data_IF_796047704586
#
_entry.id   IF_796047704586
#
_cell.length_a   1.000
_cell.length_b   1.000
_cell.length_c   1.000
_cell.angle_alpha   90.00
_cell.angle_beta   90.00
_cell.angle_gamma   90.00
#
_symmetry.space_group_name_H-M   'P 1'
#
loop_
_entity.id
_entity.type
_entity.pdbx_description
1 polymer ?
#
# COMPACT_ATOMS: atom_id res chain seq x y z
N UNK A 1 -18.07 -9.55 -6.69
CA UNK A 1 -17.56 -10.77 -6.11
C UNK A 1 -16.74 -10.82 -5.29
N UNK A 2 -16.60 -11.60 -4.46
CA UNK A 2 -14.98 -11.73 -3.46
C UNK A 2 -13.63 -11.19 -4.29
N UNK A 3 -12.37 -10.93 -3.91
CA UNK A 3 -11.28 -11.29 -4.47
C UNK A 3 -10.43 -12.60 -3.99
N UNK A 4 -10.23 -13.23 -4.70
CA UNK A 4 -9.56 -14.58 -4.03
C UNK A 4 -7.80 -13.99 -4.15
N UNK A 5 -7.33 -14.56 -2.82
CA UNK A 5 -5.87 -14.05 -2.46
C UNK A 5 -5.42 -15.38 -2.37
N UNK A 6 -4.33 -15.95 -3.51
CA UNK A 6 -3.81 -16.94 -3.59
C UNK A 6 -2.16 -17.29 -4.02
N UNK A 7 -1.64 -15.87 -4.11
CA UNK A 7 -0.28 -15.44 -4.20
C UNK A 7 0.18 -14.27 -4.09
N UNK A 8 1.22 -13.70 -4.40
CA UNK A 8 1.41 -12.41 -3.47
C UNK A 8 1.64 -11.29 -4.79
N UNK A 9 0.97 -12.06 -6.22
CA UNK A 9 0.65 -11.80 -7.49
C UNK A 9 -0.73 -10.67 -7.28
N UNK A 10 -1.52 -11.15 -6.77
CA UNK A 10 -3.04 -11.23 -6.08
C UNK A 10 -3.07 -10.29 -5.46
N UNK A 11 -2.13 -9.77 -4.66
CA UNK A 11 -1.69 -8.09 -4.37
C UNK A 11 -1.34 -6.98 -5.12
N UNK A 12 -2.25 -6.69 -6.11
CA UNK A 12 -2.19 -5.81 -6.55
C UNK A 12 -2.50 -3.82 -6.42
N UNK A 13 -2.29 -3.37 -7.40
CA UNK A 13 -3.22 -2.07 -7.54
C UNK A 13 -4.19 -2.08 -7.89
N UNK A 14 -4.84 -3.16 -8.37
CA UNK A 14 -6.66 -3.54 -9.31
C UNK A 14 -6.73 -4.13 -8.10
N UNK A 15 -6.41 -4.94 -7.13
CA UNK A 15 -6.89 -5.78 -5.88
C UNK A 15 -7.04 -4.32 -4.83
N UNK A 16 -5.90 -3.52 -4.49
CA UNK A 16 -6.12 -2.36 -3.67
C UNK A 16 -7.35 -1.94 -4.11
N UNK A 17 -7.13 -1.00 -5.55
CA UNK A 17 -8.57 -0.76 -5.51
C UNK A 17 -9.89 -1.33 -5.31
N UNK A 18 -10.36 -2.36 -5.74
CA UNK A 18 -10.94 -3.53 -5.28
C UNK A 18 -11.46 -3.39 -4.05
N UNK A 19 -10.56 -4.28 -3.23
CA UNK A 19 -10.68 -3.83 -1.66
C UNK A 19 -11.21 -3.04 -0.87
N UNK A 20 -10.06 -1.66 -1.07
CA UNK A 20 -9.78 -0.44 -0.48
C UNK A 20 -10.97 0.95 -0.97
N UNK A 21 -11.13 0.99 -2.08
CA UNK A 21 -11.56 1.78 -2.58
C UNK A 21 -13.26 1.34 -3.07
N UNK A 22 -13.64 -0.07 -3.51
CA UNK A 22 -15.15 -0.68 -4.00
C UNK A 22 -15.47 -1.29 -2.85
N UNK A 23 -14.93 -1.74 -1.73
CA UNK A 23 -15.16 -2.71 -0.59
C UNK A 23 -15.60 -3.49 -0.67
N UNK A 24 -14.61 -4.79 -2.04
CA UNK A 24 -14.71 -5.71 -2.10
C UNK A 24 -14.57 -6.61 -0.95
N UNK A 25 -14.83 -8.02 -0.77
CA UNK A 25 -14.82 -8.96 0.43
C UNK A 25 -13.15 -9.63 -0.22
N UNK A 26 -12.90 -10.31 0.72
CA UNK A 26 -11.73 -10.94 0.49
C UNK A 26 -11.48 -12.26 0.99
N UNK A 27 -11.38 -13.67 -0.01
CA UNK A 27 -11.03 -14.75 0.55
C UNK A 27 -9.58 -15.43 0.12
N UNK A 28 -8.75 -16.22 1.56
CA UNK A 28 -7.59 -16.89 0.84
C UNK A 28 -8.04 -17.94 0.64
N UNK A 29 -7.25 -17.96 -0.83
CA UNK A 29 -7.76 -19.24 -1.52
C UNK A 29 -6.91 -20.82 -0.71
N UNK A 30 -7.76 -22.19 -0.85
CA UNK A 30 -6.74 -23.39 -0.10
C UNK A 30 -5.56 -23.15 -0.30
N UNK A 31 -4.97 -23.14 -1.70
CA UNK A 31 -3.68 -22.99 -1.60
C UNK A 31 -2.29 -22.21 -0.54
N UNK A 32 -2.79 -21.29 -0.56
CA UNK A 32 -2.19 -20.15 0.06
C UNK A 32 -2.96 -20.20 2.03
N UNK A 33 -3.65 -21.05 2.25
CA UNK A 33 -4.16 -21.70 3.55
C UNK A 33 -3.40 -23.01 3.79
N UNK A 34 -2.86 -23.80 2.81
CA UNK A 34 -2.04 -25.00 3.48
C UNK A 34 -0.68 -24.52 3.10
N UNK A 35 0.12 -23.75 2.37
CA UNK A 35 1.50 -22.79 2.47
C UNK A 35 1.49 -22.20 4.21
N UNK A 36 0.83 -21.73 4.08
CA UNK A 36 0.27 -20.85 5.64
C UNK A 36 0.82 -22.20 6.39
N UNK A 37 0.13 -23.00 6.46
CA UNK A 37 0.30 -24.62 7.85
C UNK A 37 1.25 -24.90 7.16
N UNK A 38 2.10 -25.17 6.75
CA UNK A 38 3.22 -26.01 6.07
C UNK A 38 4.15 -25.08 6.63
N UNK A 39 4.26 -23.75 6.64
CA UNK A 39 5.33 -22.63 6.46
C UNK A 39 5.06 -23.01 8.35
N UNK A 40 3.96 -22.58 8.73
CA UNK A 40 3.92 -22.42 10.37
C UNK A 40 4.76 -23.58 11.06
N UNK A 41 4.46 -25.00 10.70
CA UNK A 41 5.43 -26.31 10.90
C UNK A 41 6.21 -26.25 10.58
N UNK A 42 6.46 -26.08 9.65
CA UNK A 42 8.37 -25.65 9.59
C UNK A 42 9.02 -25.24 10.57
N UNK A 43 8.55 -23.62 10.62
CA UNK A 43 9.43 -22.83 11.97
C UNK A 43 8.71 -23.40 12.82
N UNK A 44 7.92 -24.20 13.36
CA UNK A 44 8.00 -24.82 14.31
C UNK A 44 9.04 -25.56 14.91
N UNK A 45 9.01 -26.86 13.86
CA UNK A 45 10.60 -27.54 14.11
C UNK A 45 11.51 -26.74 14.17
N UNK A 46 11.79 -25.24 13.34
CA UNK A 46 12.98 -24.78 13.60
C UNK A 46 13.40 -24.22 15.07
N UNK A 47 12.58 -23.81 15.89
CA UNK A 47 12.45 -23.04 17.22
C UNK A 47 12.99 -24.39 18.46
N UNK A 48 12.57 -25.59 17.49
CA UNK A 48 12.51 -26.61 18.41
C UNK A 48 14.12 -27.52 18.39
N UNK A 49 14.65 -26.86 17.54
CA UNK A 49 16.29 -27.84 17.13
C UNK A 49 17.02 -27.31 18.54
N UNK A 50 18.14 -28.38 18.71
CA UNK A 50 18.79 -28.08 19.50
C UNK A 50 20.83 -27.98 19.25
N UNK A 51 20.76 -26.49 19.48
CA UNK A 51 20.76 -25.27 20.40
C UNK A 51 19.48 -24.96 18.98
N UNK A 52 18.56 -23.91 19.95
CA UNK A 52 17.58 -22.95 18.87
C UNK A 52 18.54 -21.86 18.39
N UNK A 53 17.68 -21.83 17.05
CA UNK A 53 18.52 -20.74 16.22
C UNK A 53 17.98 -19.33 16.74
N UNK A 54 18.84 -18.45 16.85
CA UNK A 54 18.49 -17.15 17.35
C UNK A 54 17.62 -15.82 16.27
N UNK A 55 16.20 -16.25 16.93
CA UNK A 55 15.53 -14.90 16.32
C UNK A 55 14.77 -14.10 17.07
N UNK A 56 14.96 -12.93 16.78
CA UNK A 56 13.87 -11.67 17.38
C UNK A 56 12.58 -12.04 17.18
N UNK A 57 12.21 -11.37 18.89
CA UNK A 57 10.59 -11.53 19.23
C UNK A 57 10.37 -13.66 19.49
N UNK A 58 10.91 -14.00 18.90
CA UNK A 58 10.63 -15.38 19.24
C UNK A 58 11.62 -16.17 20.24
N UNK A 59 13.35 -16.62 19.86
CA UNK A 59 14.30 -16.40 20.74
C UNK A 59 15.00 -15.64 21.68
N UNK A 60 14.99 -14.85 21.22
CA UNK A 60 15.09 -13.45 21.97
C UNK A 60 13.74 -12.58 22.20
N UNK A 61 14.10 -11.75 23.31
CA UNK A 61 13.06 -10.57 23.38
C UNK A 61 13.04 -9.61 22.66
N UNK A 62 12.33 -8.73 22.54
CA UNK A 62 12.33 -7.03 21.88
C UNK A 62 12.73 -6.37 21.80
N UNK A 63 12.82 -5.20 21.26
CA UNK A 63 13.50 -4.18 21.42
C UNK A 63 14.91 -3.62 21.85
N UNK A 64 15.11 -2.94 22.93
CA UNK A 64 16.40 -2.92 23.91
C UNK A 64 16.78 -4.26 24.37
N UNK A 65 16.15 -5.17 24.83
CA UNK A 65 16.25 -6.25 25.36
C UNK A 65 16.73 -7.51 24.54
N UNK A 66 17.07 -7.37 23.33
CA UNK A 66 17.13 -7.99 21.70
C UNK A 66 18.30 -9.01 22.01
N UNK A 67 18.91 -8.74 22.91
CA UNK A 67 20.07 -9.22 23.27
C UNK A 67 19.99 -10.30 24.08
N UNK A 68 19.24 -10.50 25.08
CA UNK A 68 18.26 -11.74 25.61
C UNK A 68 17.69 -12.55 25.15
N UNK A 69 18.38 -13.75 25.68
CA UNK A 69 17.75 -14.87 24.90
C UNK A 69 16.73 -15.56 26.16
N UNK A 70 15.37 -16.19 25.24
CA UNK A 70 14.57 -16.82 26.09
C UNK A 70 14.62 -17.76 26.16
N UNK A 71 14.42 -18.41 27.18
CA UNK A 71 14.01 -20.16 27.59
C UNK A 71 12.86 -20.55 27.61
N UNK A 72 12.20 -21.61 26.92
CA UNK A 72 11.13 -22.28 26.57
C UNK A 72 10.13 -21.35 26.97
N UNK A 73 9.60 -21.66 28.44
CA UNK A 73 8.51 -20.97 29.04
C UNK A 73 7.84 -19.69 28.67
N UNK A 74 9.68 -18.39 28.76
CA UNK A 74 9.15 -17.36 28.36
C UNK A 74 8.87 -17.12 27.02
N UNK A 75 9.08 -17.72 25.96
CA UNK A 75 8.61 -17.54 24.85
C UNK A 75 6.67 -17.70 24.46
N UNK A 76 6.60 -18.66 25.32
CA UNK A 76 5.02 -18.88 25.25
C UNK A 76 4.49 -17.69 25.88
N UNK A 77 4.96 -17.06 27.22
CA UNK A 77 4.46 -15.83 27.88
C UNK A 77 5.13 -14.80 26.95
N UNK A 78 5.97 -14.35 26.39
CA UNK A 78 5.94 -13.54 25.79
C UNK A 78 5.38 -13.62 24.53
N UNK A 79 4.90 -14.61 23.54
CA UNK A 79 4.12 -14.59 22.77
C UNK A 79 2.17 -13.68 23.36
N UNK A 80 2.02 -14.35 24.73
CA UNK A 80 0.76 -13.99 24.78
C UNK A 80 0.77 -12.44 25.89
N UNK A 81 2.20 -11.74 25.42
CA UNK A 81 2.09 -9.98 26.19
C UNK A 81 1.29 -9.32 25.35
N UNK A 82 0.16 -9.06 26.24
CA UNK A 82 -1.03 -8.00 25.31
C UNK A 82 -0.39 -7.06 25.07
N UNK A 83 -0.47 -6.50 23.29
CA UNK A 83 0.02 -5.22 23.04
C UNK A 83 -0.48 -4.30 23.88
N UNK A 84 0.25 -3.74 24.87
CA UNK A 84 0.40 -2.40 25.50
C UNK A 84 1.33 -1.48 25.04
N UNK A 85 0.51 -0.46 23.98
CA UNK A 85 1.69 0.51 23.08
C UNK A 85 2.40 1.24 24.30
N UNK A 86 3.76 0.93 24.50
CA UNK A 86 4.30 2.21 25.09
C UNK A 86 4.03 3.63 24.58
N UNK A 87 4.48 3.43 23.14
CA UNK A 87 4.09 4.49 22.34
C UNK A 87 2.93 4.40 21.34
N UNK A 88 2.56 4.96 20.53
CA UNK A 88 1.44 4.91 19.73
C UNK A 88 1.53 6.17 18.61
N UNK A 89 1.17 6.22 17.59
CA UNK A 89 0.94 7.22 16.42
C UNK A 89 -0.36 8.05 16.89
N UNK A 90 -0.22 8.88 16.56
CA UNK A 90 -0.76 10.39 16.84
C UNK A 90 -1.77 11.33 16.12
N UNK A 91 -2.44 12.07 15.83
CA UNK A 91 -3.04 13.20 15.29
C UNK A 91 -4.22 12.74 14.00
N UNK A 92 -4.71 13.02 13.17
CA UNK A 92 -6.12 12.97 12.55
C UNK A 92 -5.79 11.29 12.01
N UNK A 93 -6.82 10.78 12.12
CA UNK A 93 -7.28 9.39 11.48
C UNK A 93 -6.85 9.11 10.29
N UNK A 94 -6.52 8.47 9.36
CA UNK A 94 -6.18 8.20 8.22
C UNK A 94 -7.46 7.30 7.97
N UNK A 95 -7.71 7.46 6.56
CA UNK A 95 -9.17 7.45 5.72
C UNK A 95 -9.45 5.87 6.04
N UNK A 96 -10.47 5.36 6.31
CA UNK A 96 -11.21 4.15 6.20
C UNK A 96 -10.13 3.38 4.55
N UNK A 97 -10.35 3.66 3.85
CA UNK A 97 -9.76 3.55 2.73
C UNK A 97 -8.51 2.90 2.82
N UNK A 98 -7.56 3.70 3.69
CA UNK A 98 -6.33 3.88 3.18
C UNK A 98 -5.88 2.55 4.56
N UNK A 99 -6.94 2.21 5.72
CA UNK A 99 -6.62 1.57 6.71
C UNK A 99 -6.84 0.12 5.81
N UNK A 100 -8.28 0.19 5.03
CA UNK A 100 -8.23 -0.79 4.30
C UNK A 100 -7.54 -1.31 4.02
N UNK A 101 -6.33 -0.49 2.74
CA UNK A 101 -5.32 -0.91 2.09
C UNK A 101 -3.90 -1.46 3.25
N UNK A 102 -3.93 -1.07 4.18
CA UNK A 102 -2.62 -1.42 5.30
C UNK A 102 -3.20 -2.90 5.24
N UNK A 103 -4.12 -3.03 5.84
CA UNK A 103 -5.17 -4.51 6.24
C UNK A 103 -4.77 -5.53 5.05
N UNK A 104 -4.99 -5.30 3.56
CA UNK A 104 -4.92 -6.50 2.43
C UNK A 104 -3.37 -6.31 2.63
N UNK A 105 -2.55 -5.20 2.42
CA UNK A 105 -0.94 -5.37 2.33
C UNK A 105 -0.76 -6.14 3.11
N UNK A 106 -1.43 -6.04 5.11
CA UNK A 106 -0.61 -7.26 5.73
C UNK A 106 -0.78 -8.57 5.12
N UNK A 107 -1.63 -9.13 4.70
CA UNK A 107 -1.81 -10.30 4.23
C UNK A 107 -0.66 -11.09 3.02
N UNK A 108 0.48 -10.44 2.15
CA UNK A 108 1.04 -10.57 1.29
C UNK A 108 1.88 -11.53 2.30
N UNK A 109 2.83 -10.72 3.12
CA UNK A 109 3.61 -11.77 3.58
C UNK A 109 2.89 -13.05 4.49
N UNK A 110 1.20 -12.89 5.09
CA UNK A 110 1.02 -14.41 5.27
C UNK A 110 0.45 -15.19 4.11
N UNK A 111 0.18 -14.98 3.01
CA UNK A 111 -0.25 -16.22 2.18
C UNK A 111 1.03 -16.60 1.70
N UNK A 112 2.42 -15.63 1.60
CA UNK A 112 3.89 -16.33 1.45
C UNK A 112 4.45 -17.10 1.96
N UNK A 113 3.70 -17.34 3.57
CA UNK A 113 4.10 -18.14 4.32
C UNK A 113 5.31 -17.75 5.01
N UNK A 114 5.31 -17.00 4.73
CA UNK A 114 6.86 -15.68 5.19
C UNK A 114 6.65 -15.02 6.78
N UNK A 115 5.19 -14.53 7.04
CA UNK A 115 5.23 -14.86 8.03
C UNK A 115 4.93 -15.69 9.52
N UNK A 116 5.16 -16.88 9.05
CA UNK A 116 4.98 -18.14 10.06
C UNK A 116 3.83 -17.99 10.93
N UNK A 117 2.53 -17.31 10.86
CA UNK A 117 1.45 -17.21 11.55
C UNK A 117 0.63 -18.62 11.03
N UNK A 118 -0.40 -18.53 11.77
CA UNK A 118 -1.30 -19.43 11.58
C UNK A 118 -2.51 -19.17 10.56
N UNK A 119 -3.24 -20.50 9.95
CA UNK A 119 -4.17 -19.56 8.85
C UNK A 119 -5.67 -19.22 9.98
N UNK A 120 -5.62 -19.55 11.01
CA UNK A 120 -6.56 -18.92 11.50
C UNK A 120 -6.51 -17.32 12.05
N UNK A 121 -5.56 -16.77 11.78
CA UNK A 121 -4.83 -15.63 12.09
C UNK A 121 -4.88 -14.74 10.63
N UNK A 122 -4.49 -15.41 9.76
CA UNK A 122 -4.71 -14.97 8.45
C UNK A 122 -6.26 -15.10 8.04
N UNK A 123 -7.08 -15.96 8.62
CA UNK A 123 -8.19 -15.46 8.24
C UNK A 123 -9.14 -14.43 8.66
N UNK A 124 -8.79 -14.23 10.21
CA UNK A 124 -9.40 -13.23 11.23
C UNK A 124 -8.66 -11.97 10.38
N UNK A 125 -7.69 -11.47 9.99
CA UNK A 125 -6.90 -10.57 9.10
C UNK A 125 -7.68 -10.02 8.40
N UNK A 126 -7.89 -11.05 7.16
CA UNK A 126 -8.97 -10.69 6.01
C UNK A 126 -10.40 -10.38 6.33
N UNK A 127 -10.72 -11.03 7.27
CA UNK A 127 -12.06 -11.39 7.43
C UNK A 127 -12.53 -9.24 8.37
N UNK A 128 -11.48 -8.80 8.63
CA UNK A 128 -11.33 -7.73 9.17
C UNK A 128 -12.23 -6.59 7.63
N UNK A 129 -11.65 -7.28 6.37
CA UNK A 129 -12.16 -6.50 5.33
C UNK A 129 -13.75 -6.47 4.89
N UNK A 130 -14.45 -7.15 5.15
CA UNK A 130 -15.94 -7.60 5.23
C UNK A 130 -16.68 -6.47 5.18
N UNK A 131 -16.57 -5.87 4.43
CA UNK A 131 -17.43 -4.82 5.26
C UNK A 131 -17.58 -3.72 6.24
N UNK A 132 -17.14 -4.21 7.45
CA UNK A 132 -16.89 -3.33 8.33
C UNK A 132 -16.04 -2.28 9.07
N UNK A 133 -16.54 -1.12 9.40
CA UNK A 133 -15.63 0.36 9.52
C UNK A 133 -14.60 -0.21 10.10
N UNK A 134 -13.35 0.33 9.04
CA UNK A 134 -12.06 0.01 10.20
C UNK A 134 -11.24 0.47 11.27
N UNK A 135 -10.81 -0.04 12.22
CA UNK A 135 -10.48 0.82 13.48
C UNK A 135 -9.36 2.22 12.99
N UNK A 136 -9.96 2.45 14.12
CA UNK A 136 -8.97 4.28 13.93
C UNK A 136 -7.19 4.14 13.91
N UNK A 137 -6.76 4.53 13.19
CA UNK A 137 -5.34 4.22 13.01
C UNK A 137 -4.54 5.72 12.66
N UNK A 138 -4.37 6.33 13.59
CA UNK A 138 -3.62 7.86 13.67
C UNK A 138 -2.45 7.78 12.12
N UNK A 139 -2.44 9.02 11.64
CA UNK A 139 -2.03 9.48 10.23
C UNK A 139 -0.43 9.76 10.56
N UNK A 140 -0.06 10.11 11.82
CA UNK A 140 1.40 10.98 12.24
C UNK A 140 1.70 9.84 13.29
N UNK A 141 3.23 9.92 14.04
CA UNK A 141 3.91 9.46 14.59
C UNK A 141 4.15 8.28 14.44
N UNK A 142 4.41 7.15 12.82
CA UNK A 142 5.46 6.62 12.56
C UNK A 142 6.21 7.14 12.60
N UNK A 143 7.42 6.28 13.35
CA UNK A 143 8.75 7.56 13.30
C UNK A 143 9.72 6.15 12.74
N UNK A 144 9.24 4.51 12.76
CA UNK A 144 10.62 3.61 12.74
C UNK A 144 10.17 2.55 12.12
N UNK A 145 10.97 1.32 11.77
CA UNK A 145 11.19 0.49 10.92
C UNK A 145 9.86 -0.47 11.37
N UNK A 146 9.31 -1.09 10.72
CA UNK A 146 8.63 -2.19 11.45
C UNK A 146 6.83 -1.65 11.39
N UNK A 147 6.91 -0.37 11.38
CA UNK A 147 5.25 0.17 11.92
C UNK A 147 4.70 -0.23 12.55
N UNK A 148 4.88 -0.84 13.48
CA UNK A 148 4.16 -1.43 14.91
C UNK A 148 3.61 0.21 15.60
N UNK A 149 3.41 1.28 15.66
CA UNK A 149 3.17 2.20 16.45
C UNK A 149 1.84 2.52 15.62
N UNK A 150 1.37 2.23 14.27
CA UNK A 150 0.04 1.91 13.80
C UNK A 150 -0.64 0.73 13.51
N UNK A 151 -0.18 -0.52 13.35
CA UNK A 151 -0.06 -1.79 13.08
C UNK A 151 -0.62 -2.31 14.64
N UNK A 152 0.04 -1.19 15.81
CA UNK A 152 -0.58 -2.11 16.92
C UNK A 152 -2.00 -1.54 17.37
N UNK A 153 -2.59 -0.39 17.62
CA UNK A 153 -4.08 -0.01 17.10
C UNK A 153 -4.69 -0.47 16.27
N UNK A 154 -4.32 -0.92 15.16
CA UNK A 154 -5.12 -1.92 13.66
C UNK A 154 -5.40 -2.51 14.35
N UNK A 155 -4.67 -3.53 14.78
CA UNK A 155 -5.14 -4.99 15.19
C UNK A 155 -5.16 -5.56 16.76
N UNK A 156 -5.14 -4.05 17.59
CA UNK A 156 -5.21 -4.72 19.43
C UNK A 156 -6.82 -5.74 19.54
N UNK A 157 -7.90 -4.86 18.98
CA UNK A 157 -8.89 -5.78 19.21
C UNK A 157 -9.02 -7.18 19.12
N UNK A 158 -8.81 -7.28 17.45
CA UNK A 158 -8.46 -9.06 17.04
C UNK A 158 -7.50 -9.44 17.56
N UNK A 159 -6.41 -9.15 18.17
CA UNK A 159 -5.59 -10.22 19.33
C UNK A 159 -6.04 -10.54 20.33
N UNK A 160 -6.96 -9.53 20.95
CA UNK A 160 -7.68 -9.92 22.28
C UNK A 160 -8.60 -11.23 21.95
N UNK A 161 -9.11 -11.48 20.76
CA UNK A 161 -9.92 -12.54 20.54
C UNK A 161 -9.29 -14.14 20.83
N UNK A 162 -7.76 -13.85 20.39
CA UNK A 162 -6.70 -14.92 20.28
C UNK A 162 -6.32 -15.22 21.73
N UNK A 163 -5.97 -16.86 21.99
CA UNK A 163 -4.46 -17.27 22.65
C UNK A 163 -3.31 -17.38 22.11
N UNK A 164 -2.81 -15.76 21.68
CA UNK A 164 -1.64 -16.03 20.44
C UNK A 164 -0.71 -16.77 21.06
N UNK A 165 -0.24 -17.48 19.98
CA UNK A 165 1.14 -18.64 20.12
C UNK A 165 2.27 -17.73 19.19
N UNK A 166 3.06 -18.36 19.54
CA UNK A 166 4.94 -18.03 19.30
C UNK A 166 4.77 -17.06 18.18
N UNK A 167 5.64 -15.63 18.16
CA UNK A 167 5.83 -15.10 16.61
C UNK A 167 4.20 -14.34 16.53
N UNK A 168 3.15 -15.10 16.20
CA UNK A 168 1.76 -14.85 15.95
C UNK A 168 1.79 -12.90 16.17
N UNK A 169 1.36 -12.49 17.49
CA UNK A 169 1.65 -11.82 17.66
C UNK A 169 2.32 -10.39 16.64
N UNK A 170 3.86 -11.21 16.62
CA UNK A 170 5.17 -10.00 15.85
C UNK A 170 4.36 -10.13 14.42
N UNK A 171 3.94 -11.01 13.60
CA UNK A 171 3.19 -11.18 12.55
C UNK A 171 2.20 -10.25 12.26
N UNK A 172 1.38 -9.58 13.09
CA UNK A 172 0.18 -8.87 13.01
C UNK A 172 1.15 -7.03 12.75
N UNK A 173 2.28 -6.91 13.55
CA UNK A 173 2.95 -5.45 13.81
C UNK A 173 3.92 -5.13 13.33
N UNK A 174 4.73 -6.04 12.46
CA UNK A 174 5.92 -6.28 11.79
C UNK A 174 5.60 -5.97 10.24
N UNK A 175 6.41 -5.30 10.06
CA UNK A 175 6.35 -4.61 8.16
C UNK A 175 6.57 -3.57 8.03
N UNK A 176 6.20 -3.16 6.57
CA UNK A 176 6.09 -2.09 5.80
C UNK A 176 4.46 -1.99 4.98
N UNK A 177 3.31 -2.50 5.71
CA UNK A 177 2.37 -2.33 5.14
C UNK A 177 1.43 -1.16 4.90
N UNK A 178 1.62 -0.24 6.12
CA UNK A 178 1.62 0.88 6.10
C UNK A 178 2.16 1.87 4.68
N UNK A 179 3.81 2.13 4.72
CA UNK A 179 4.41 2.52 3.28
C UNK A 179 3.46 2.29 2.06
N UNK A 180 3.06 0.46 1.82
CA UNK A 180 2.80 0.19 1.00
C UNK A 180 1.43 0.42 0.46
N UNK A 181 0.72 0.95 2.00
CA UNK A 181 -0.62 0.89 1.52
C UNK A 181 -0.74 2.92 0.74
N UNK A 182 -0.24 3.13 1.83
CA UNK A 182 0.09 4.46 1.44
C UNK A 182 0.89 5.09 -0.45
N UNK A 183 1.86 4.45 -0.58
CA UNK A 183 2.08 5.09 -1.79
C UNK A 183 0.74 4.46 -2.75
N UNK A 184 0.25 2.83 -2.55
CA UNK A 184 -0.69 2.52 -3.51
C UNK A 184 -2.27 3.52 -3.53
N UNK A 185 -2.29 3.85 -2.39
CA UNK A 185 -3.81 4.93 -2.24
C UNK A 185 -3.25 6.10 -3.20
N UNK A 186 -2.14 6.51 -2.85
CA UNK A 186 -1.54 7.53 -3.62
C UNK A 186 -1.50 7.94 -4.75
N UNK A 187 -1.53 6.61 -5.52
CA UNK A 187 -1.00 6.44 -6.82
C UNK A 187 -2.16 5.96 -7.52
N UNK A 188 -3.07 5.79 -6.80
CA UNK A 188 -4.84 5.32 -7.17
C UNK A 188 -5.11 6.81 -7.47
N UNK A 189 -5.39 7.59 -6.31
CA UNK A 189 -5.72 8.65 -6.12
C UNK A 189 -5.29 9.51 -7.44
N UNK A 190 -3.87 9.54 -7.44
CA UNK A 190 -3.23 10.21 -8.59
C UNK A 190 -3.88 10.08 -10.07
N UNK A 191 -4.08 9.23 -10.35
CA UNK A 191 -4.54 9.01 -11.59
C UNK A 191 -5.72 9.92 -11.97
N UNK A 192 -6.43 9.62 -10.98
CA UNK A 192 -7.97 10.96 -11.38
C UNK A 192 -7.44 12.01 -11.22
N UNK A 193 -6.56 12.52 -10.23
CA UNK A 193 -6.05 14.15 -10.52
C UNK A 193 -5.58 14.15 -11.28
N UNK A 194 -4.75 13.54 -12.15
CA UNK A 194 -3.84 13.66 -13.76
C UNK A 194 -4.68 13.85 -14.69
N UNK A 195 -5.51 12.58 -14.84
CA UNK A 195 -6.72 13.17 -15.38
C UNK A 195 -6.98 14.58 -15.79
N UNK A 196 -8.11 14.71 -14.23
CA UNK A 196 -8.64 16.26 -14.40
C UNK A 196 -7.72 17.19 -14.22
N UNK A 197 -6.42 17.24 -13.99
CA UNK A 197 -5.79 18.65 -14.07
C UNK A 197 -5.46 18.66 -16.02
N UNK A 198 -5.51 17.29 -16.96
CA UNK A 198 -5.36 17.25 -18.33
C UNK A 198 -6.95 18.23 -18.89
N UNK A 199 -8.13 18.02 -18.06
CA UNK A 199 -9.01 18.61 -18.51
C UNK A 199 -9.13 19.91 -17.94
N UNK A 200 -8.76 20.44 -17.44
CA UNK A 200 -8.53 21.41 -16.31
C UNK A 200 -7.62 22.62 -17.31
N UNK A 201 -6.34 22.11 -17.58
CA UNK A 201 -5.52 22.63 -18.69
C UNK A 201 -6.21 22.68 -19.89
N UNK A 202 -6.50 21.95 -20.55
CA UNK A 202 -7.27 21.85 -21.91
C UNK A 202 -7.99 22.95 -22.21
N UNK A 203 -9.10 23.00 -21.60
CA UNK A 203 -10.30 24.19 -21.18
C UNK A 203 -9.52 25.57 -20.64
N UNK A 204 -8.96 25.34 -19.98
CA UNK A 204 -7.47 26.87 -20.11
C UNK A 204 -7.28 27.35 -21.20
N UNK A 205 -6.47 26.29 -21.96
CA UNK A 205 -5.67 26.84 -23.14
C UNK A 205 -6.87 26.97 -24.29
N UNK A 206 -7.81 26.43 -24.31
CA UNK A 206 -9.01 26.85 -25.74
C UNK A 206 -10.03 28.02 -24.69
N UNK A 207 -10.21 28.69 -23.39
CA UNK A 207 -10.13 29.45 -23.23
C UNK A 207 -9.60 30.93 -23.58
N UNK A 208 -8.39 30.23 -23.49
CA UNK A 208 -7.22 31.65 -23.57
C UNK A 208 -6.71 31.30 -24.94
N UNK A 209 -7.44 30.21 -25.81
CA UNK A 209 -7.51 30.44 -27.55
C UNK A 209 -5.85 30.90 -27.55
N UNK A 210 -5.13 29.74 -27.14
CA UNK A 210 -3.46 29.23 -27.12
C UNK A 210 -3.32 28.55 -28.67
N UNK A 211 -2.41 29.40 -28.70
CA UNK A 211 -1.61 28.39 -30.31
C UNK A 211 -1.41 27.00 -30.18
N UNK A 212 -2.00 26.14 -30.66
CA UNK A 212 -2.16 24.77 -30.86
C UNK A 212 -0.46 24.20 -30.62
N UNK A 213 0.42 25.03 -31.69
CA UNK A 213 1.49 24.45 -31.58
C UNK A 213 2.80 23.59 -30.84
N UNK A 214 2.23 24.05 -29.25
CA UNK A 214 2.72 23.70 -28.20
C UNK A 214 2.74 22.26 -27.76
N UNK A 215 1.30 21.98 -28.31
CA UNK A 215 0.17 20.48 -28.04
C UNK A 215 1.06 19.13 -29.40
N UNK A 216 1.10 19.75 -30.13
CA UNK A 216 1.54 19.43 -31.83
C UNK A 216 1.79 17.83 -31.64
N UNK A 217 1.20 16.72 -32.30
CA UNK A 217 1.26 15.49 -32.11
C UNK A 217 2.77 15.03 -32.69
N UNK A 218 3.52 16.23 -33.19
CA UNK A 218 5.07 15.99 -33.65
C UNK A 218 6.07 15.72 -32.55
N UNK A 219 5.37 16.48 -31.81
CA UNK A 219 6.21 16.86 -30.18
C UNK A 219 6.37 15.35 -29.78
N UNK A 220 5.18 14.45 -29.62
CA UNK A 220 5.30 13.31 -28.94
C UNK A 220 6.81 12.33 -29.54
N UNK A 221 7.17 12.36 -30.56
CA UNK A 221 8.36 11.70 -30.91
C UNK A 221 9.47 12.56 -30.49
N UNK A 222 9.51 14.10 -31.01
CA UNK A 222 10.79 15.37 -30.80
C UNK A 222 10.95 15.20 -29.98
N UNK A 223 10.50 15.15 -28.51
CA UNK A 223 10.75 15.42 -27.23
C UNK A 223 11.49 14.06 -26.81
N UNK A 224 11.34 12.61 -27.36
CA UNK A 224 11.68 11.70 -26.71
C UNK A 224 11.79 11.56 -25.32
N UNK A 225 10.61 11.62 -24.58
CA UNK A 225 10.04 11.54 -23.55
C UNK A 225 8.71 11.02 -23.06
N UNK A 226 8.70 9.48 -22.92
CA UNK A 226 7.45 8.92 -23.27
C UNK A 226 6.39 9.62 -21.86
N UNK A 227 6.97 10.25 -21.20
CA UNK A 227 5.82 10.66 -19.74
C UNK A 227 4.93 12.03 -20.42
N UNK A 228 6.24 13.02 -21.07
CA UNK A 228 5.65 14.36 -21.74
C UNK A 228 4.75 13.59 -22.68
N UNK A 229 5.34 13.11 -23.87
CA UNK A 229 4.13 12.30 -24.71
C UNK A 229 2.74 12.01 -24.22
N UNK A 230 2.89 11.12 -23.46
CA UNK A 230 1.73 10.77 -22.22
C UNK A 230 1.23 12.55 -22.03
N UNK A 231 1.15 13.54 -21.73
CA UNK A 231 0.74 14.54 -21.09
C UNK A 231 0.18 15.30 -22.79
N UNK A 232 0.78 15.08 -23.73
CA UNK A 232 0.86 15.73 -24.84
C UNK A 232 -0.64 14.95 -25.30
N UNK A 233 -0.57 13.69 -25.27
CA UNK A 233 -1.60 12.54 -25.66
C UNK A 233 -2.84 13.18 -24.92
N UNK A 234 -2.96 13.79 -23.55
CA UNK A 234 -3.84 13.57 -22.23
C UNK A 234 -3.94 14.56 -22.89
N UNK A 235 -3.78 15.47 -22.81
CA UNK A 235 -4.11 17.34 -23.36
C UNK A 235 -4.78 17.41 -24.65
N UNK A 236 -4.28 16.75 -25.83
CA UNK A 236 -5.21 16.71 -27.24
C UNK A 236 -6.36 15.68 -26.99
N UNK A 237 -6.74 14.76 -26.51
CA UNK A 237 -7.91 14.32 -26.07
C UNK A 237 -8.83 14.97 -26.12
N UNK A 238 -8.55 16.20 -24.81
CA UNK A 238 -9.73 17.44 -25.04
C UNK A 238 -9.62 18.51 -25.57
N UNK A 239 -8.80 18.63 -26.66
CA UNK A 239 -8.68 19.60 -27.40
C UNK A 239 -9.02 19.05 -28.80
N UNK A 240 -9.38 17.63 -28.84
CA UNK A 240 -10.33 17.69 -30.25
C UNK A 240 -11.30 18.51 -30.76
N UNK A 241 -11.24 19.38 -31.78
CA UNK A 241 -12.57 19.62 -32.18
C UNK A 241 -12.43 21.68 -31.28
N UNK A 242 -11.22 21.98 -31.21
CA UNK A 242 -10.96 23.00 -30.62
C UNK A 242 -11.27 24.21 -31.95
N UNK A 243 -11.61 25.50 -31.28
CA UNK A 243 -12.10 26.52 -32.25
C UNK A 243 -11.47 27.21 -32.77
N UNK A 244 -11.61 27.72 -33.79
CA UNK A 244 -10.58 28.73 -34.73
C UNK A 244 -10.16 30.32 -34.05
N UNK A 245 -9.64 31.04 -34.06
CA UNK A 245 -9.82 32.22 -33.67
C UNK A 245 -8.27 32.42 -32.90
N UNK A 246 -7.35 31.38 -32.95
CA UNK A 246 -5.95 31.60 -32.06
C UNK A 246 -5.35 32.46 -31.85
N UNK A 247 -4.50 32.94 -31.01
CA UNK A 247 -3.74 33.64 -30.66
C UNK A 247 -2.43 34.06 -31.89
N UNK A 248 -2.50 35.15 -32.40
CA UNK A 248 -0.96 34.79 -33.17
C UNK A 248 0.28 35.02 -32.88
N UNK A 249 0.60 34.83 -31.74
CA UNK A 249 1.65 34.94 -30.80
C UNK A 249 1.92 33.92 -29.98
N UNK A 250 2.99 34.07 -29.51
CA UNK A 250 2.91 32.93 -28.60
C UNK A 250 2.19 33.10 -27.29
N UNK A 251 1.89 31.87 -26.33
CA UNK A 251 1.46 32.22 -25.57
C UNK A 251 2.14 32.48 -24.29
N UNK A 252 2.07 32.85 -23.25
CA UNK A 252 2.91 32.82 -22.02
C UNK A 252 3.06 31.66 -21.65
N UNK A 253 4.91 31.49 -21.09
CA UNK A 253 5.19 30.34 -20.62
C UNK A 253 4.33 29.17 -19.57
N UNK A 254 3.74 30.02 -19.13
CA UNK A 254 2.77 28.92 -18.00
C UNK A 254 1.32 28.43 -18.95
N UNK A 255 1.50 28.69 -20.43
CA UNK A 255 0.48 27.35 -21.56
C UNK A 255 1.64 26.69 -21.97
N UNK A 256 2.75 27.32 -22.78
CA UNK A 256 3.73 26.25 -23.79
C UNK A 256 4.52 25.22 -22.83
N UNK A 257 4.69 25.64 -21.51
CA UNK A 257 5.10 24.19 -20.81
C UNK A 257 3.79 22.90 -19.49
N UNK A 258 2.73 23.60 -20.19
CA UNK A 258 1.93 22.46 -19.19
C UNK A 258 2.30 21.32 -19.75
N UNK A 259 2.81 20.75 -21.28
CA UNK A 259 2.87 19.12 -21.24
C UNK A 259 3.91 18.94 -20.61
N UNK A 260 4.73 19.88 -20.39
CA UNK A 260 6.43 19.20 -19.29
C UNK A 260 5.75 19.21 -17.95
N UNK A 261 5.05 20.43 -17.72
CA UNK A 261 4.76 20.15 -16.37
C UNK A 261 3.88 18.80 -15.84
N UNK A 262 2.93 18.30 -16.45
CA UNK A 262 1.94 17.30 -16.76
C UNK A 262 3.32 16.05 -16.57
N UNK A 263 4.15 15.97 -17.82
CA UNK A 263 5.03 14.97 -17.75
C UNK A 263 5.60 14.86 -16.89
N UNK A 264 6.13 15.62 -15.98
CA UNK A 264 6.76 15.11 -14.22
C UNK A 264 5.67 14.85 -14.05
N UNK A 265 4.35 15.04 -13.57
CA UNK A 265 3.46 14.42 -12.95
C UNK A 265 3.22 13.27 -13.52
N UNK A 266 2.90 12.31 -14.68
CA UNK A 266 2.97 11.44 -15.27
C UNK A 266 3.92 10.67 -14.36
N UNK A 267 5.67 11.20 -14.92
CA UNK A 267 6.53 10.18 -14.20
C UNK A 267 6.94 10.02 -12.53
N UNK A 268 5.82 11.20 -12.21
CA UNK A 268 6.03 10.89 -10.33
C UNK A 268 4.62 9.93 -10.14
N UNK A 269 3.48 9.75 -10.53
CA UNK A 269 2.71 8.34 -11.03
C UNK A 269 3.25 7.06 -11.49
N UNK A 270 4.05 6.91 -12.32
CA UNK A 270 4.61 5.86 -12.63
C UNK A 270 5.64 5.69 -11.62
N UNK A 271 6.20 6.13 -11.30
CA UNK A 271 7.18 5.47 -10.18
C UNK A 271 6.28 5.63 -8.80
N UNK A 272 5.28 6.18 -8.17
CA UNK A 272 4.47 5.33 -7.09
C UNK A 272 4.14 4.05 -7.71
N UNK A 273 3.47 4.14 -9.02
CA UNK A 273 2.77 2.73 -9.09
C UNK A 273 3.78 1.61 -9.08
N UNK A 274 4.88 1.68 -9.56
CA UNK A 274 6.19 1.17 -9.59
C UNK A 274 6.28 0.74 -8.29
N UNK A 275 6.34 1.62 -7.46
CA UNK A 275 6.82 1.22 -6.32
C UNK A 275 5.44 0.70 -4.91
N UNK A 276 4.40 0.73 -5.44
CA UNK A 276 3.32 0.36 -5.34
C UNK A 276 3.58 -1.83 -4.95
N UNK A 277 3.99 -1.88 -6.72
CA UNK A 277 3.70 -3.12 -7.18
C UNK A 277 4.99 -3.84 -6.37
N UNK A 278 5.71 -3.43 -5.93
CA UNK A 278 7.85 -3.97 -5.46
C UNK A 278 6.80 -4.11 -4.25
N UNK A 279 6.23 -3.43 -3.45
CA UNK A 279 6.02 -3.52 -1.99
C UNK A 279 5.41 -4.41 -1.67
#
# INVERSE_FOLDING_TARGET
>A
MPVSLSTREDINLDTVFRVAWKKDTVEIGEKALQRIAECRASFLRLIESDPPPVIYGVTTAMGELASRKLELDERDRHARIKAFAAATSFGDPLPDRVVRAIVLARLTNFIEGNAATTPRIALAVAAMLDGEPMPAVPASGQGGAGEILALYPLFAELSTRFDLEVKERGSLINGSPCAAALVADAALAARRRIRMAHQVFALSIEAFRAPLEHYDAALDTLWGDEHEAAALQGLREFLVGAGDGRRNYQAPVSYRIVPRVLGQAHRALSSAERAANVS
#
